data_IF_150019696864
#
_entry.id   IF_150019696864
#
_cell.length_a   1.000
_cell.length_b   1.000
_cell.length_c   1.000
_cell.angle_alpha   90.00
_cell.angle_beta   90.00
_cell.angle_gamma   90.00
#
_symmetry.space_group_name_H-M   'P 1'
#
loop_
_entity.id
_entity.type
_entity.pdbx_description
1 polymer ?
#
# COMPACT_ATOMS: atom_id res chain seq x y z
N UNK A 1 -36.03 -8.82 13.24
CA UNK A 1 -35.79 -9.51 12.61
C UNK A 1 -34.26 -8.91 13.07
N UNK A 2 -33.60 -9.79 13.10
CA UNK A 2 -31.97 -9.64 14.37
C UNK A 2 -31.27 -8.93 13.74
N UNK A 3 -30.52 -8.14 14.43
CA UNK A 3 -28.90 -7.77 14.48
C UNK A 3 -27.80 -8.84 13.89
N UNK A 4 -28.06 -9.95 13.85
CA UNK A 4 -27.40 -10.87 13.86
C UNK A 4 -27.18 -11.38 12.26
N UNK A 5 -27.96 -10.79 11.35
CA UNK A 5 -27.74 -10.29 9.58
C UNK A 5 -26.32 -9.55 9.42
N UNK A 6 -26.00 -8.55 10.75
CA UNK A 6 -25.35 -7.99 10.14
C UNK A 6 -23.58 -8.20 10.29
N UNK A 7 -23.87 -8.92 11.23
CA UNK A 7 -22.39 -10.39 11.66
C UNK A 7 -21.88 -11.38 10.30
N UNK A 8 -22.57 -11.42 8.96
CA UNK A 8 -22.09 -11.42 7.54
C UNK A 8 -21.08 -10.76 7.50
N UNK A 9 -19.98 -10.27 8.51
CA UNK A 9 -18.97 -9.31 8.80
C UNK A 9 -17.86 -9.06 7.30
N UNK A 10 -17.63 -9.19 6.03
CA UNK A 10 -17.17 -7.95 5.28
C UNK A 10 -15.66 -8.87 5.63
N UNK A 11 -15.60 -9.75 4.79
CA UNK A 11 -14.36 -10.63 3.93
C UNK A 11 -13.76 -9.33 3.11
N UNK A 12 -14.20 -9.02 2.34
CA UNK A 12 -14.25 -8.10 1.62
C UNK A 12 -13.69 -6.29 2.08
N UNK A 13 -13.37 -6.41 3.58
CA UNK A 13 -12.98 -4.76 3.76
C UNK A 13 -11.84 -4.99 3.80
N UNK A 14 -11.02 -6.12 4.29
CA UNK A 14 -9.83 -6.51 4.78
C UNK A 14 -8.77 -7.07 3.30
N UNK A 15 -9.25 -7.17 2.61
CA UNK A 15 -8.56 -7.79 1.44
C UNK A 15 -9.43 -6.57 0.20
N UNK A 16 -9.65 -5.60 0.45
CA UNK A 16 -9.28 -4.24 -0.32
C UNK A 16 -8.65 -3.07 0.51
N UNK A 17 -8.02 -3.34 1.86
CA UNK A 17 -7.20 -2.67 2.29
C UNK A 17 -5.80 -3.06 2.12
N UNK A 18 -6.03 -4.60 2.08
CA UNK A 18 -4.60 -5.09 1.49
C UNK A 18 -4.34 -5.35 0.63
N UNK A 19 -4.86 -4.97 -0.55
CA UNK A 19 -5.11 -4.50 -1.86
C UNK A 19 -4.79 -3.38 -2.28
N UNK A 20 -5.15 -1.85 -1.55
CA UNK A 20 -4.70 -0.54 -1.72
C UNK A 20 -3.59 -0.84 -1.31
N UNK A 21 -3.00 -1.39 0.09
CA UNK A 21 -1.55 -1.38 0.36
C UNK A 21 -0.72 -1.72 -0.54
N UNK A 22 -1.00 -3.20 -1.52
CA UNK A 22 0.05 -3.32 -2.15
C UNK A 22 -0.08 -2.72 -3.77
N UNK A 23 -1.44 -1.94 -3.66
CA UNK A 23 -0.73 -0.90 -5.13
C UNK A 23 -0.07 0.15 -5.13
N UNK A 24 -0.11 0.52 -3.49
CA UNK A 24 0.82 1.57 -2.65
C UNK A 24 2.34 1.56 -3.21
N UNK A 25 2.53 0.16 -2.62
CA UNK A 25 3.65 -0.03 -2.57
C UNK A 25 4.61 -0.71 -4.20
N UNK A 26 3.59 -0.83 -5.09
CA UNK A 26 3.95 -1.07 -6.51
C UNK A 26 4.06 0.15 -7.07
N UNK A 27 3.01 1.03 -6.59
CA UNK A 27 3.29 2.73 -7.45
C UNK A 27 4.32 3.59 -7.05
N UNK A 28 5.06 3.05 -5.49
CA UNK A 28 6.18 4.18 -5.32
C UNK A 28 7.29 2.96 -5.99
N UNK A 29 7.82 1.87 -6.46
CA UNK A 29 8.26 1.24 -7.06
C UNK A 29 8.47 1.70 -8.32
N UNK A 30 7.01 1.63 -8.92
CA UNK A 30 7.51 2.34 -10.15
C UNK A 30 7.76 3.95 -10.28
N UNK A 31 7.91 4.91 -9.49
CA UNK A 31 8.33 6.27 -8.94
C UNK A 31 10.05 5.81 -8.63
N UNK A 32 10.43 4.60 -8.15
CA UNK A 32 11.59 4.46 -7.81
C UNK A 32 12.53 4.60 -8.98
N UNK A 33 12.47 3.51 -9.98
CA UNK A 33 12.33 3.19 -11.42
C UNK A 33 12.32 4.48 -12.07
N UNK A 34 11.37 5.22 -12.15
CA UNK A 34 11.16 6.47 -12.84
C UNK A 34 12.23 7.39 -12.48
N UNK A 35 12.59 7.99 -11.32
CA UNK A 35 13.34 8.73 -10.56
C UNK A 35 15.08 8.55 -11.42
N UNK A 36 15.06 6.97 -10.47
CA UNK A 36 16.32 6.53 -11.18
C UNK A 36 17.02 6.61 -12.68
N UNK A 37 15.72 6.40 -13.35
CA UNK A 37 16.12 6.25 -14.78
C UNK A 37 15.94 7.84 -15.41
N UNK A 38 15.54 8.49 -14.54
CA UNK A 38 15.41 10.38 -15.04
C UNK A 38 16.94 11.03 -14.67
N UNK A 39 17.87 9.96 -13.62
CA UNK A 39 18.67 10.48 -12.62
C UNK A 39 18.48 11.47 -12.02
N UNK A 40 17.10 11.73 -11.39
CA UNK A 40 16.57 12.61 -10.47
C UNK A 40 16.61 11.88 -9.18
N UNK A 41 17.82 12.23 -7.91
CA UNK A 41 18.24 12.36 -6.89
C UNK A 41 17.18 12.78 -6.34
N UNK A 42 17.06 13.84 -6.16
CA UNK A 42 15.73 14.67 -5.45
C UNK A 42 14.75 13.41 -5.35
N UNK A 43 13.75 13.43 -6.60
CA UNK A 43 12.56 12.47 -7.16
C UNK A 43 12.95 11.19 -6.02
N UNK A 44 14.55 10.34 -6.44
CA UNK A 44 14.60 9.28 -5.99
C UNK A 44 14.12 8.80 -4.65
N UNK A 45 15.04 9.67 -3.42
CA UNK A 45 15.29 9.92 -2.54
C UNK A 45 13.81 10.31 -1.81
N UNK A 46 12.60 10.82 -2.38
CA UNK A 46 11.75 11.05 -1.94
C UNK A 46 10.15 9.70 -2.29
N UNK A 47 11.22 9.21 -3.17
CA UNK A 47 10.18 8.04 -3.70
C UNK A 47 10.70 6.81 -2.92
N UNK A 48 12.11 6.76 -2.50
CA UNK A 48 12.29 5.70 -1.77
C UNK A 48 12.09 5.69 -0.31
N UNK A 49 11.70 6.96 0.26
CA UNK A 49 11.45 7.17 1.46
C UNK A 49 9.92 6.47 1.69
N UNK A 50 9.01 7.02 0.65
CA UNK A 50 7.79 6.87 0.24
C UNK A 50 7.28 5.18 0.07
N UNK A 51 8.38 4.55 -0.62
CA UNK A 51 8.26 3.12 -0.61
C UNK A 51 8.33 2.28 0.66
N UNK A 52 9.49 2.69 1.53
CA UNK A 52 10.05 2.17 2.87
C UNK A 52 7.95 2.39 3.92
N UNK A 53 7.96 3.48 3.66
CA UNK A 53 6.86 3.34 4.51
C UNK A 53 5.41 2.92 3.93
N UNK A 54 5.00 2.64 3.01
CA UNK A 54 3.98 1.50 2.21
C UNK A 54 4.07 0.54 2.53
N UNK A 55 5.61 0.30 2.32
CA UNK A 55 5.88 -1.51 2.86
C UNK A 55 5.96 -1.68 4.75
N UNK A 56 6.13 -0.44 4.83
CA UNK A 56 5.21 -0.44 5.94
C UNK A 56 4.44 -0.91 6.72
N UNK A 57 3.39 -0.19 6.53
CA UNK A 57 1.78 0.15 6.46
C UNK A 57 1.41 -1.51 6.03
N UNK A 58 1.95 -2.12 4.96
CA UNK A 58 1.30 -3.41 4.68
C UNK A 58 1.51 -4.58 5.63
N UNK A 59 3.25 -4.55 5.98
CA UNK A 59 2.88 -5.08 7.36
C UNK A 59 2.90 -5.00 8.48
N UNK A 60 2.32 -4.32 8.64
CA UNK A 60 1.47 -3.82 9.94
C UNK A 60 -0.32 -4.46 9.82
N UNK A 61 -0.46 -4.68 8.59
CA UNK A 61 -1.26 -5.03 7.85
C UNK A 61 -1.71 -6.42 7.78
N UNK A 62 -0.96 -7.27 8.17
CA UNK A 62 0.06 -8.26 7.97
C UNK A 62 -0.25 -9.01 9.34
N UNK A 63 0.39 -8.52 10.21
CA UNK A 63 0.21 -8.71 11.76
C UNK A 63 -1.15 -8.91 12.58
#
# INVERSE_FOLDING_TARGET
>A
MSALARLADHPSSTSRLQQEAVDDVVTTAVLVATAFRLRDEEALVLALRRLVEAVRRLETEDD
#
